data_IF_854007125388
#
_entry.id   IF_854007125388
#
_cell.length_a   1.000
_cell.length_b   1.000
_cell.length_c   1.000
_cell.angle_alpha   90.00
_cell.angle_beta   90.00
_cell.angle_gamma   90.00
#
_symmetry.space_group_name_H-M   'P 1'
#
loop_
_entity.id
_entity.type
_entity.pdbx_description
1 polymer ?
#
# COMPACT_ATOMS: atom_id res chain seq x y z
N UNK A 1 7.93 -24.09 -4.41
CA UNK A 1 7.75 -22.94 -5.39
C UNK A 1 6.41 -22.98 -5.66
N UNK A 2 5.97 -21.05 -5.30
CA UNK A 2 5.02 -20.77 -5.53
C UNK A 2 4.75 -20.49 -7.24
N UNK A 3 3.74 -21.03 -7.95
CA UNK A 3 3.48 -20.41 -9.56
C UNK A 3 2.70 -19.39 -9.71
N UNK A 4 2.73 -18.79 -10.21
CA UNK A 4 1.49 -17.34 -10.46
C UNK A 4 0.25 -18.12 -11.00
N UNK A 5 -0.58 -17.43 -11.26
CA UNK A 5 -1.87 -18.31 -10.84
C UNK A 5 -2.32 -17.30 -12.53
N UNK A 6 -3.06 -17.76 -12.99
CA UNK A 6 -4.08 -16.89 -14.37
C UNK A 6 -4.71 -15.48 -14.11
N UNK A 7 -5.03 -15.41 -12.80
CA UNK A 7 -5.70 -14.21 -12.18
C UNK A 7 -4.85 -13.37 -11.52
N UNK A 8 -3.37 -13.96 -11.23
CA UNK A 8 -2.25 -12.40 -10.93
C UNK A 8 -2.24 -12.41 -11.93
N UNK A 9 -1.85 -13.00 -13.24
CA UNK A 9 -0.95 -12.82 -14.77
C UNK A 9 -2.04 -11.92 -15.37
N UNK A 10 -3.12 -11.97 -15.48
CA UNK A 10 -4.37 -10.91 -16.26
C UNK A 10 -4.15 -9.48 -15.08
N UNK A 11 -4.72 -10.13 -13.91
CA UNK A 11 -4.46 -9.10 -13.08
C UNK A 11 -3.21 -7.61 -13.47
N UNK A 12 -1.80 -8.13 -13.42
CA UNK A 12 -0.61 -7.57 -13.19
C UNK A 12 -0.91 -7.19 -15.04
N UNK A 13 -1.32 -7.02 -15.75
CA UNK A 13 -1.25 -6.93 -17.09
C UNK A 13 -2.48 -5.70 -17.27
N UNK A 14 -3.53 -5.47 -16.45
CA UNK A 14 -4.57 -5.02 -16.54
C UNK A 14 -3.44 -3.65 -16.25
N UNK A 15 -3.53 -3.86 -14.61
CA UNK A 15 -2.82 -2.56 -13.88
C UNK A 15 -1.55 -2.16 -14.46
N UNK A 16 -1.16 -3.05 -15.01
CA UNK A 16 0.19 -1.79 -15.84
C UNK A 16 -0.20 -1.45 -17.31
N UNK A 17 -1.81 -1.98 -17.90
CA UNK A 17 -2.02 -1.31 -18.92
C UNK A 17 -2.53 0.37 -18.68
N UNK A 18 -3.05 0.24 -17.19
CA UNK A 18 -3.72 1.61 -16.37
C UNK A 18 -2.81 2.68 -15.87
N UNK A 19 -1.73 2.12 -15.85
CA UNK A 19 -0.37 2.94 -15.26
C UNK A 19 -0.23 3.19 -16.60
N UNK A 20 0.49 5.18 -16.94
CA UNK A 20 1.10 5.31 -17.97
C UNK A 20 2.39 4.32 -18.09
N UNK A 21 2.80 4.93 -19.73
CA UNK A 21 3.80 4.19 -20.29
C UNK A 21 5.37 4.06 -19.71
N UNK A 22 5.99 5.19 -19.11
CA UNK A 22 6.67 4.81 -17.83
C UNK A 22 7.00 4.16 -16.39
N UNK A 23 6.25 4.68 -16.29
CA UNK A 23 5.48 3.57 -14.75
C UNK A 23 5.40 2.50 -15.37
N UNK A 24 4.54 2.02 -16.20
CA UNK A 24 4.21 0.73 -16.80
C UNK A 24 5.73 -0.33 -16.77
N UNK A 25 6.85 0.55 -17.07
CA UNK A 25 8.09 -0.24 -17.22
C UNK A 25 8.98 -1.15 -16.32
N UNK A 26 8.47 -0.45 -15.13
CA UNK A 26 9.13 -0.89 -14.12
C UNK A 26 8.48 -1.00 -12.93
N UNK A 27 7.04 -1.65 -13.25
CA UNK A 27 5.90 -2.08 -12.45
C UNK A 27 6.58 -3.34 -12.20
N UNK A 28 6.73 -3.56 -10.77
CA UNK A 28 6.99 -4.85 -10.57
C UNK A 28 5.45 -5.13 -9.45
N UNK A 29 5.27 -6.61 -9.27
CA UNK A 29 4.03 -7.44 -8.75
C UNK A 29 4.41 -8.41 -7.63
N UNK A 30 4.09 -8.06 -6.19
CA UNK A 30 4.62 -8.50 -5.06
C UNK A 30 3.81 -9.60 -4.90
N UNK A 31 3.96 -11.07 -4.44
CA UNK A 31 3.42 -12.07 -4.15
C UNK A 31 3.59 -12.40 -2.80
N UNK A 32 2.97 -12.30 -1.82
CA UNK A 32 3.18 -12.46 -0.34
C UNK A 32 2.22 -13.96 -0.06
N UNK A 33 3.12 -14.90 0.60
CA UNK A 33 2.51 -16.32 1.01
C UNK A 33 2.93 -16.41 2.35
N UNK A 34 1.82 -16.77 3.04
CA UNK A 34 2.40 -17.20 4.37
C UNK A 34 1.73 -18.79 4.82
N UNK A 35 2.67 -19.43 5.28
CA UNK A 35 2.79 -20.65 5.19
C UNK A 35 2.93 -21.53 6.68
N UNK A 36 2.41 -22.10 7.48
CA UNK A 36 2.54 -22.93 8.63
C UNK A 36 2.85 -24.48 8.29
N UNK A 37 3.53 -24.99 9.71
CA UNK A 37 3.79 -26.04 9.60
C UNK A 37 2.97 -26.64 10.74
N UNK A 38 3.39 -28.17 10.90
CA UNK A 38 2.52 -29.20 11.91
C UNK A 38 2.43 -28.02 13.50
N UNK A 39 1.23 -28.30 13.85
CA UNK A 39 1.26 -27.76 14.88
C UNK A 39 1.31 -25.69 15.15
N UNK A 40 1.70 -25.18 14.10
CA UNK A 40 1.83 -23.49 13.80
C UNK A 40 3.15 -23.36 14.72
N UNK A 41 4.13 -24.21 15.48
CA UNK A 41 5.25 -24.34 15.37
C UNK A 41 6.41 -23.48 14.49
N UNK A 42 5.79 -23.53 13.40
CA UNK A 42 7.08 -22.79 12.81
C UNK A 42 5.92 -22.04 11.97
N UNK A 43 6.41 -20.58 11.24
CA UNK A 43 5.74 -20.03 10.36
C UNK A 43 6.50 -19.74 9.30
N UNK A 44 6.23 -19.32 7.75
CA UNK A 44 7.06 -18.95 6.86
C UNK A 44 6.24 -18.29 6.04
N UNK A 45 6.99 -16.94 6.15
CA UNK A 45 6.74 -15.68 5.32
C UNK A 45 7.48 -15.56 3.94
N UNK A 46 6.96 -15.58 2.71
CA UNK A 46 7.90 -15.69 1.60
C UNK A 46 7.23 -14.42 0.75
N UNK A 47 8.09 -13.62 0.10
CA UNK A 47 7.96 -12.26 -0.65
C UNK A 47 8.51 -13.22 -2.54
N UNK A 48 7.96 -12.66 -3.04
CA UNK A 48 8.06 -13.01 -4.32
C UNK A 48 7.75 -12.22 -5.30
N UNK A 49 8.59 -11.24 -6.03
CA UNK A 49 8.57 -10.02 -6.62
C UNK A 49 8.34 -10.64 -8.12
N UNK A 50 7.72 -10.17 -8.96
CA UNK A 50 7.29 -10.04 -10.27
C UNK A 50 7.46 -9.10 -11.16
N UNK A 51 8.25 -9.29 -12.11
CA UNK A 51 8.25 -8.28 -13.62
C UNK A 51 7.83 -8.67 -14.82
N UNK A 52 7.30 -7.60 -15.83
CA UNK A 52 7.04 -8.40 -17.14
C UNK A 52 8.33 -8.70 -17.72
N UNK A 53 8.65 -9.79 -18.33
CA UNK A 53 9.91 -9.67 -19.22
C UNK A 53 9.57 -10.21 -20.25
N UNK A 54 9.16 -9.39 -21.62
CA UNK A 54 8.36 -9.84 -22.99
C UNK A 54 7.18 -10.01 -22.67
N UNK A 55 6.82 -11.30 -22.50
CA UNK A 55 5.62 -11.96 -22.85
C UNK A 55 5.12 -12.80 -20.95
N UNK A 56 5.90 -12.85 -20.48
CA UNK A 56 5.97 -13.96 -19.04
C UNK A 56 6.51 -12.67 -17.96
N UNK A 57 5.80 -13.53 -17.12
CA UNK A 57 6.24 -12.73 -15.61
C UNK A 57 7.19 -13.73 -15.17
N UNK A 58 8.24 -12.79 -14.42
CA UNK A 58 9.46 -13.69 -14.38
C UNK A 58 9.98 -12.96 -13.09
N UNK A 59 10.22 -13.69 -11.82
CA UNK A 59 10.82 -13.43 -10.69
C UNK A 59 11.63 -12.44 -10.51
N UNK A 60 11.83 -11.61 -9.86
CA UNK A 60 12.85 -10.79 -10.07
C UNK A 60 13.53 -10.56 -8.47
N UNK A 61 15.12 -10.30 -8.18
CA UNK A 61 15.54 -10.63 -7.26
C UNK A 61 15.40 -9.29 -6.28
N UNK A 62 15.43 -9.02 -5.15
CA UNK A 62 14.87 -7.58 -4.56
C UNK A 62 15.73 -7.44 -2.86
N UNK A 63 16.72 -6.84 -2.99
CA UNK A 63 17.98 -6.68 -2.10
C UNK A 63 16.77 -5.86 -1.20
N UNK A 64 16.98 -6.55 0.16
CA UNK A 64 16.99 -5.59 1.81
C UNK A 64 17.77 -5.06 1.93
N UNK A 65 18.08 -3.66 1.91
CA UNK A 65 18.92 -3.05 2.53
C UNK A 65 19.18 -2.62 3.63
N UNK A 66 20.54 -3.42 4.83
CA UNK A 66 20.44 -3.55 6.29
C UNK A 66 21.83 -2.87 6.40
N UNK A 67 22.22 -2.86 7.67
CA UNK A 67 23.20 -2.02 8.35
C UNK A 67 24.33 -3.47 8.17
N UNK A 68 24.18 -4.50 7.80
CA UNK A 68 25.56 -5.43 7.60
C UNK A 68 26.38 -5.52 6.03
N UNK A 69 25.52 -4.15 5.28
CA UNK A 69 26.38 -4.43 4.17
C UNK A 69 27.66 -3.80 4.34
N UNK A 70 28.38 -4.63 3.10
CA UNK A 70 29.99 -4.30 3.44
C UNK A 70 30.55 -2.60 2.72
N UNK A 71 30.82 -1.67 3.93
CA UNK A 71 31.82 -0.63 3.52
C UNK A 71 31.98 -0.53 1.95
N UNK A 72 32.59 -1.16 0.96
CA UNK A 72 32.74 -1.02 -0.09
C UNK A 72 31.80 0.01 -1.15
N UNK A 73 30.58 0.25 -0.78
CA UNK A 73 29.93 1.50 -0.81
C UNK A 73 30.01 2.54 -0.74
N UNK A 74 30.99 2.82 -0.27
CA UNK A 74 30.77 4.25 0.82
C UNK A 74 30.68 5.64 -0.40
N UNK A 75 30.70 5.24 -1.70
CA UNK A 75 30.78 6.73 -2.53
C UNK A 75 29.41 6.14 -3.33
N UNK A 76 28.47 6.16 -3.28
CA UNK A 76 27.20 5.55 -3.70
C UNK A 76 26.87 6.94 -3.59
N UNK A 77 26.28 7.80 -4.68
CA UNK A 77 25.44 8.85 -4.78
C UNK A 77 24.14 8.46 -4.68
N UNK A 78 23.47 8.71 -3.73
CA UNK A 78 22.08 8.38 -3.33
C UNK A 78 21.30 9.73 -3.65
N UNK A 79 20.65 8.87 -5.40
CA UNK A 79 19.98 9.73 -5.84
C UNK A 79 18.68 10.25 -5.73
N UNK A 80 18.05 9.27 -4.72
CA UNK A 80 16.50 9.13 -4.57
C UNK A 80 16.55 9.81 -2.65
N UNK A 81 16.37 11.00 -2.79
CA UNK A 81 15.96 11.59 -1.10
C UNK A 81 14.63 11.58 -1.32
N UNK A 82 13.71 10.90 -0.34
CA UNK A 82 12.49 10.72 -0.89
C UNK A 82 11.87 12.39 -0.38
N UNK A 83 10.61 12.31 -0.63
CA UNK A 83 9.96 13.73 -0.44
C UNK A 83 9.96 14.42 0.92
N UNK A 84 9.89 13.16 1.78
CA UNK A 84 9.42 13.09 3.00
C UNK A 84 10.57 13.75 4.06
N UNK A 85 11.71 13.48 3.36
CA UNK A 85 13.62 14.13 4.14
C UNK A 85 13.83 15.24 3.20
N UNK A 86 13.35 15.89 2.45
CA UNK A 86 13.40 17.09 2.07
C UNK A 86 13.65 17.89 3.11
N UNK A 87 12.56 18.33 4.18
CA UNK A 87 12.75 19.00 5.24
C UNK A 87 14.31 19.03 5.93
N UNK A 88 15.08 17.40 5.95
CA UNK A 88 16.43 17.25 6.43
C UNK A 88 17.13 17.94 5.22
N UNK A 89 17.34 18.37 3.96
CA UNK A 89 18.02 18.48 2.69
C UNK A 89 18.63 19.92 3.85
N UNK A 90 17.74 20.79 4.24
CA UNK A 90 18.14 21.97 4.80
C UNK A 90 19.20 21.94 5.85
N UNK A 91 19.08 20.98 6.63
CA UNK A 91 19.84 20.58 7.63
C UNK A 91 20.97 20.31 7.43
N UNK A 92 21.82 19.53 6.28
CA UNK A 92 22.15 18.78 5.52
C UNK A 92 23.00 20.18 5.13
N UNK A 93 22.69 20.97 4.41
CA UNK A 93 23.47 22.55 4.10
C UNK A 93 23.84 23.10 5.16
N UNK A 94 23.09 23.37 6.08
CA UNK A 94 23.51 23.89 7.07
C UNK A 94 24.55 23.42 7.83
N UNK A 95 24.83 22.58 8.10
CA UNK A 95 25.89 21.58 8.75
C UNK A 95 27.28 21.24 7.42
N UNK A 96 26.85 21.27 6.42
CA UNK A 96 28.53 20.89 5.52
C UNK A 96 29.22 22.13 5.89
N UNK A 97 28.75 23.37 6.73
CA UNK A 97 29.89 24.83 6.84
C UNK A 97 30.61 24.09 8.44
N UNK A 98 30.16 23.23 8.86
CA UNK A 98 30.99 23.22 10.35
C UNK A 98 32.02 22.14 10.13
N UNK A 99 33.13 22.75 10.91
CA UNK A 99 34.36 22.61 10.50
C UNK A 99 34.55 21.49 11.39
N UNK A 100 33.83 20.97 12.53
CA UNK A 100 33.50 19.90 13.29
C UNK A 100 32.84 18.74 12.96
N UNK A 101 33.70 17.53 12.42
CA UNK A 101 33.17 16.56 12.08
C UNK A 101 31.66 15.98 13.44
N UNK A 102 32.40 16.38 14.71
CA UNK A 102 31.96 15.70 16.26
C UNK A 102 30.10 16.40 16.35
N UNK A 103 30.43 17.64 15.55
CA UNK A 103 29.57 18.45 16.18
C UNK A 103 28.75 18.66 15.27
N UNK A 104 29.07 18.29 13.83
CA UNK A 104 27.92 18.23 12.80
C UNK A 104 27.05 16.65 13.14
N UNK A 105 27.65 15.59 13.14
CA UNK A 105 27.02 14.55 13.22
C UNK A 105 26.06 14.90 14.55
N UNK A 106 26.41 15.24 15.35
CA UNK A 106 25.79 15.44 17.12
C UNK A 106 24.09 16.35 16.50
N UNK A 107 24.45 17.45 15.63
CA UNK A 107 23.54 18.50 15.56
C UNK A 107 22.24 17.37 14.47
N UNK A 108 23.29 16.54 13.46
CA UNK A 108 22.04 16.10 12.47
C UNK A 108 21.72 14.71 13.21
N UNK A 109 22.27 13.81 14.44
CA UNK A 109 21.42 13.08 14.88
C UNK A 109 20.40 13.62 15.89
N UNK A 110 20.48 14.58 16.69
CA UNK A 110 19.68 15.25 17.24
C UNK A 110 18.48 15.56 16.28
N UNK A 111 18.07 16.33 15.11
CA UNK A 111 17.27 16.99 14.60
C UNK A 111 16.69 15.53 13.56
N UNK A 112 17.31 14.68 13.13
CA UNK A 112 16.75 13.61 12.60
C UNK A 112 15.81 12.66 13.71
N UNK A 113 16.16 12.69 15.09
CA UNK A 113 15.37 11.80 16.22
C UNK A 113 14.34 13.36 16.39
N UNK A 114 14.54 14.13 16.13
CA UNK A 114 13.32 15.22 16.56
C UNK A 114 12.37 15.02 16.01
N UNK A 115 12.58 15.06 14.19
CA UNK A 115 11.46 14.72 13.26
C UNK A 115 11.31 13.11 13.43
N UNK A 116 11.61 12.22 13.65
CA UNK A 116 11.29 10.98 14.16
C UNK A 116 10.57 11.12 14.81
N UNK A 117 10.24 11.47 16.31
CA UNK A 117 9.54 11.71 17.19
C UNK A 117 8.33 12.57 17.32
N UNK A 118 8.51 13.47 15.93
CA UNK A 118 7.32 14.45 15.87
C UNK A 118 6.28 13.31 14.57
N UNK A 119 6.76 12.44 13.62
CA UNK A 119 5.93 11.15 12.62
C UNK A 119 5.47 10.28 13.77
N UNK A 120 6.50 9.96 14.67
CA UNK A 120 5.41 9.14 15.67
C UNK A 120 4.48 9.71 16.39
N UNK A 121 4.44 10.12 16.89
CA UNK A 121 3.18 11.23 17.51
C UNK A 121 1.94 11.13 16.57
N UNK A 122 2.21 11.41 15.24
CA UNK A 122 1.59 12.14 13.82
C UNK A 122 0.70 10.38 13.67
N UNK A 123 1.96 9.38 13.52
CA UNK A 123 1.39 8.20 12.71
C UNK A 123 0.25 7.44 14.35
N UNK A 124 0.66 7.75 15.28
CA UNK A 124 -0.10 7.10 16.38
C UNK A 124 -1.56 7.99 16.66
N UNK A 125 -1.43 8.97 16.48
CA UNK A 125 -2.90 9.86 16.37
C UNK A 125 -3.54 9.52 14.99
N UNK A 126 -3.03 9.49 13.99
CA UNK A 126 -3.55 8.95 12.72
C UNK A 126 -4.26 7.23 12.99
N UNK A 127 -3.34 6.55 13.39
CA UNK A 127 -3.98 5.25 13.34
C UNK A 127 -5.28 5.18 14.64
N UNK A 128 -5.32 6.12 15.82
CA UNK A 128 -6.33 5.97 16.60
C UNK A 128 -7.31 6.69 16.08
N UNK A 129 -7.54 7.29 15.35
CA UNK A 129 -8.79 7.88 14.14
C UNK A 129 -8.74 7.13 13.31
N UNK A 130 -8.40 6.20 12.47
CA UNK A 130 -8.55 5.20 11.34
C UNK A 130 -9.21 3.73 12.42
N UNK A 131 -9.14 3.68 13.40
CA UNK A 131 -9.28 2.59 14.58
C UNK A 131 -10.60 3.13 14.98
N UNK A 132 -11.19 4.41 15.41
CA UNK A 132 -12.17 4.71 15.60
C UNK A 132 -12.85 4.70 14.15
N UNK A 133 -13.06 5.74 13.12
CA UNK A 133 -13.59 5.44 12.05
C UNK A 133 -13.78 2.91 11.86
N UNK A 134 -12.75 2.74 11.31
CA UNK A 134 -13.39 1.32 11.46
C UNK A 134 -14.29 1.10 12.79
N UNK A 135 -14.25 1.30 13.75
CA UNK A 135 -15.19 0.38 14.73
C UNK A 135 -16.51 1.01 14.84
N UNK A 136 -16.52 2.50 14.18
CA UNK A 136 -17.56 3.11 13.84
C UNK A 136 -18.52 2.63 12.75
N UNK A 137 -17.75 2.11 11.37
CA UNK A 137 -17.92 1.58 10.24
C UNK A 137 -18.82 0.05 10.68
N UNK A 138 -17.89 -0.33 11.50
CA UNK A 138 -18.30 -1.75 11.88
C UNK A 138 -19.71 -2.02 12.62
N UNK A 139 -19.78 -1.18 13.48
CA UNK A 139 -21.11 -0.99 14.84
C UNK A 139 -22.04 -0.30 14.06
N UNK A 140 -21.75 0.61 12.78
CA UNK A 140 -22.76 1.12 11.90
C UNK A 140 -23.55 0.02 10.90
N UNK A 141 -22.68 -1.02 10.75
CA UNK A 141 -23.12 -2.40 9.20
C UNK A 141 -24.09 -2.84 10.19
N UNK A 142 -24.16 -3.02 11.23
CA UNK A 142 -24.89 -4.13 12.11
C UNK A 142 -25.99 -2.86 12.65
N UNK A 143 -26.22 -2.13 12.35
CA UNK A 143 -27.64 -1.28 12.78
C UNK A 143 -28.58 -0.96 11.50
N UNK A 144 -28.05 -1.63 10.02
CA UNK A 144 -28.83 -1.75 8.66
C UNK A 144 -29.27 -2.97 8.73
N UNK A 145 -28.34 -4.26 9.00
CA UNK A 145 -29.24 -5.84 9.00
C UNK A 145 -30.34 -5.99 10.08
N UNK A 146 -30.43 -5.25 10.57
CA UNK A 146 -31.44 -5.53 11.75
C UNK A 146 -32.92 -4.93 11.15
N UNK A 147 -32.79 -3.99 10.42
CA UNK A 147 -34.25 -3.34 10.69
C UNK A 147 -35.19 -4.32 9.08
N UNK A 148 -34.71 -5.13 8.54
CA UNK A 148 -35.69 -5.82 7.43
C UNK A 148 -36.09 -7.28 7.90
N UNK A 149 -36.41 -7.47 9.28
CA UNK A 149 -37.21 -8.75 9.71
C UNK A 149 -38.39 -8.55 10.50
N UNK A 150 -38.98 -7.72 10.37
CA UNK A 150 -40.18 -7.36 11.28
C UNK A 150 -41.48 -7.03 10.13
N UNK A 151 -41.83 -7.25 9.24
CA UNK A 151 -43.30 -7.28 8.81
C UNK A 151 -43.30 -8.00 7.53
N UNK A 152 -43.52 -9.49 8.02
CA UNK A 152 -44.38 -10.47 6.89
C UNK A 152 -45.27 -11.28 7.57
N UNK A 153 -46.13 -10.91 7.90
CA UNK A 153 -47.66 -11.36 8.62
C UNK A 153 -48.26 -11.12 7.43
N UNK A 154 -49.01 -11.73 6.43
CA UNK A 154 -50.14 -11.78 5.93
C UNK A 154 -50.40 -11.20 4.07
N UNK A 155 -50.58 -11.45 3.44
CA UNK A 155 -51.35 -11.84 2.54
C UNK A 155 -52.44 -10.75 1.66
N UNK A 156 -52.22 -11.19 0.16
CA UNK A 156 -53.01 -10.46 -1.20
C UNK A 156 -52.86 -9.74 -1.63
N UNK A 157 -52.53 -10.43 -2.97
CA UNK A 157 -53.01 -9.71 -3.89
C UNK A 157 -52.79 -7.96 -4.47
N UNK A 158 -51.80 -7.50 -4.94
CA UNK A 158 -52.38 -6.78 -6.09
C UNK A 158 -50.90 -6.52 -7.87
N UNK A 159 -51.54 -7.06 -8.99
CA UNK A 159 -51.20 -7.53 -10.09
C UNK A 159 -50.85 -5.67 -10.52
N UNK A 160 -49.72 -5.53 -10.89
CA UNK A 160 -49.28 -4.08 -11.48
C UNK A 160 -48.12 -4.66 -12.62
N UNK A 161 -47.95 -5.14 -14.00
CA UNK A 161 -47.14 -5.44 -14.65
C UNK A 161 -46.85 -3.91 -14.94
N UNK A 162 -45.34 -3.39 -15.54
CA UNK A 162 -45.69 -2.42 -16.43
C UNK A 162 -44.21 -2.78 -16.79
N UNK A 163 -44.18 -3.29 -18.17
CA UNK A 163 -42.84 -3.26 -19.26
C UNK A 163 -42.55 -2.24 -19.58
N UNK A 164 -41.21 -1.81 -18.84
CA UNK A 164 -40.52 -0.54 -19.64
C UNK A 164 -39.88 -1.28 -20.84
N UNK A 165 -40.84 -0.40 -22.27
CA UNK A 165 -40.34 -0.32 -23.53
C UNK A 165 -39.07 0.52 -23.63
N UNK A 166 -38.00 0.03 -24.80
CA UNK A 166 -36.97 0.59 -24.96
C UNK A 166 -36.91 2.62 -25.91
N UNK A 167 -37.99 3.17 -25.48
CA UNK A 167 -37.99 4.14 -26.73
C UNK A 167 -37.81 5.86 -25.73
N UNK A 168 -37.37 5.66 -24.54
CA UNK A 168 -37.37 7.07 -23.43
C UNK A 168 -35.90 7.20 -23.38
N UNK A 169 -34.95 6.73 -24.39
CA UNK A 169 -33.39 7.48 -24.41
C UNK A 169 -33.11 7.71 -25.96
N UNK A 170 -33.62 8.33 -26.43
CA UNK A 170 -33.21 8.78 -27.97
C UNK A 170 -33.49 11.03 -27.88
N UNK A 171 -33.38 11.27 -26.66
CA UNK A 171 -33.08 12.87 -26.88
C UNK A 171 -31.83 13.53 -25.96
N UNK A 172 -30.86 13.18 -26.80
CA UNK A 172 -29.86 13.58 -26.31
C UNK A 172 -29.27 13.63 -27.99
N UNK A 173 -29.10 14.63 -29.08
CA UNK A 173 -28.93 14.30 -30.55
C UNK A 173 -29.97 12.96 -31.17
#
# INVERSE_FOLDING_TARGET
NHSISLRETILHRELRRVLGHSAAQFFVFCIITTSATDRNATHSLKFTFFSQNHRRLQPVSVVETNLGEPEDNVYRKSTAVDDSFKCLQQVFQSVNGVNNSKMAMTMLHTEINKHLNTLQSNVSKLQHQVHSHLKKSSSSSYSCAVVDQKSRGDEVMASTSSKITAAELSQEY
#
